data_IF_819981213658
#
_entry.id   IF_819981213658
#
_cell.length_a   1.000
_cell.length_b   1.000
_cell.length_c   1.000
_cell.angle_alpha   90.00
_cell.angle_beta   90.00
_cell.angle_gamma   90.00
#
_symmetry.space_group_name_H-M   'P 1'
#
loop_
_entity.id
_entity.type
_entity.pdbx_description
1 polymer ?
#
# COMPACT_ATOMS: atom_id res chain seq x y z
N UNK A 1 17.72 -12.82 -29.88
CA UNK A 1 17.00 -12.92 -29.58
C UNK A 1 16.74 -12.41 -28.25
N UNK A 2 16.35 -11.79 -27.24
CA UNK A 2 16.78 -10.84 -26.30
C UNK A 2 16.55 -11.38 -25.45
N UNK A 3 17.57 -11.57 -24.06
CA UNK A 3 17.48 -12.21 -22.36
C UNK A 3 16.79 -10.91 -21.96
N UNK A 4 15.93 -10.23 -21.68
CA UNK A 4 15.45 -9.49 -20.40
C UNK A 4 15.65 -9.77 -19.41
N UNK A 5 16.53 -8.91 -18.73
CA UNK A 5 16.97 -9.43 -17.22
C UNK A 5 16.18 -8.06 -16.17
N UNK A 6 15.10 -8.28 -15.78
CA UNK A 6 14.79 -7.74 -14.89
C UNK A 6 15.20 -7.73 -13.57
N UNK A 7 16.27 -7.56 -13.04
CA UNK A 7 16.91 -7.05 -11.64
C UNK A 7 16.13 -6.10 -11.20
N UNK A 8 15.93 -5.74 -9.85
CA UNK A 8 15.28 -4.84 -9.24
C UNK A 8 16.73 -4.61 -8.94
N UNK A 9 17.31 -2.95 -9.02
CA UNK A 9 18.88 -2.65 -8.86
C UNK A 9 18.81 -2.12 -7.69
N UNK A 10 19.31 -3.47 -6.44
CA UNK A 10 20.01 -2.95 -4.96
C UNK A 10 21.09 -3.43 -5.44
N UNK A 11 22.10 -2.72 -6.60
CA UNK A 11 23.20 -2.95 -6.36
C UNK A 11 23.51 -1.32 -6.15
N UNK A 12 24.26 -1.53 -4.94
CA UNK A 12 25.28 -0.36 -4.71
C UNK A 12 24.92 1.20 -4.51
N UNK A 13 24.58 1.58 -3.51
CA UNK A 13 24.60 2.96 -2.70
C UNK A 13 24.73 2.89 -0.99
N UNK A 14 25.21 1.41 -0.47
CA UNK A 14 24.84 1.81 0.69
C UNK A 14 26.46 2.39 1.57
N UNK A 15 27.03 2.54 0.51
CA UNK A 15 28.68 2.91 1.39
C UNK A 15 28.53 4.32 1.41
N UNK A 16 27.79 5.43 1.13
CA UNK A 16 28.19 6.76 1.03
C UNK A 16 26.87 7.66 2.24
N UNK A 17 26.28 6.56 2.51
CA UNK A 17 25.17 7.41 3.84
C UNK A 17 25.13 7.06 5.06
N UNK A 18 26.24 6.20 5.60
CA UNK A 18 27.36 5.53 6.69
C UNK A 18 28.56 7.20 7.03
N UNK A 19 28.77 7.57 6.01
CA UNK A 19 30.34 8.63 6.09
C UNK A 19 29.68 9.73 6.43
N UNK A 20 28.06 10.01 6.02
CA UNK A 20 27.40 11.30 6.63
C UNK A 20 26.91 11.08 8.13
N UNK A 21 26.47 10.23 8.61
CA UNK A 21 26.18 9.49 10.16
C UNK A 21 27.24 9.84 11.26
N UNK A 22 28.56 9.05 10.70
CA UNK A 22 29.91 9.34 11.55
C UNK A 22 30.37 10.90 11.90
N UNK A 23 29.70 11.56 11.11
CA UNK A 23 30.49 13.27 11.33
C UNK A 23 29.87 14.01 12.98
N UNK A 24 29.04 13.67 12.82
CA UNK A 24 28.10 14.32 13.77
C UNK A 24 27.75 13.56 15.31
N UNK A 25 28.58 12.95 15.78
CA UNK A 25 28.34 12.50 17.33
C UNK A 25 30.17 12.63 18.04
N UNK A 26 29.93 13.59 19.07
CA UNK A 26 30.68 13.94 19.97
C UNK A 26 31.18 12.34 20.64
N UNK A 27 32.58 12.62 20.83
CA UNK A 27 33.40 11.39 21.14
C UNK A 27 33.06 11.24 22.82
N UNK A 28 32.56 9.84 23.42
CA UNK A 28 32.97 8.93 24.52
C UNK A 28 33.37 7.73 24.15
N UNK A 29 34.69 8.15 24.86
CA UNK A 29 35.44 6.48 25.21
C UNK A 29 34.58 5.30 25.82
N UNK A 30 34.44 4.16 25.64
CA UNK A 30 34.51 3.14 26.43
C UNK A 30 34.27 1.92 25.43
N UNK A 31 35.16 1.06 25.62
CA UNK A 31 35.54 -0.04 24.74
C UNK A 31 35.00 -1.10 24.69
N UNK A 32 34.20 -1.53 23.46
CA UNK A 32 34.21 -3.21 22.75
C UNK A 32 34.53 -3.24 21.20
N UNK A 33 35.32 -3.68 20.82
CA UNK A 33 35.17 -4.19 19.22
C UNK A 33 34.58 -5.06 19.39
N UNK A 34 33.82 -4.66 18.40
CA UNK A 34 32.98 -6.15 17.79
C UNK A 34 33.11 -5.48 16.00
N UNK A 35 33.80 -6.64 15.40
CA UNK A 35 34.30 -6.45 13.92
C UNK A 35 33.39 -5.89 12.44
N UNK A 36 33.56 -4.73 12.21
CA UNK A 36 33.49 -4.28 11.37
C UNK A 36 34.20 -5.20 9.99
N UNK A 37 33.09 -6.46 9.46
CA UNK A 37 33.65 -6.89 8.26
C UNK A 37 32.41 -6.44 7.02
N UNK A 38 32.99 -6.21 6.17
CA UNK A 38 32.50 -5.67 4.97
C UNK A 38 31.86 -7.11 4.60
N UNK A 39 30.70 -7.19 3.85
CA UNK A 39 30.49 -8.39 3.17
C UNK A 39 31.21 -8.13 1.67
N UNK A 40 31.99 -8.47 1.88
CA UNK A 40 33.00 -9.17 0.30
C UNK A 40 33.42 -10.75 0.86
N UNK A 41 33.20 -11.37 -0.23
CA UNK A 41 34.21 -12.28 -0.41
C UNK A 41 33.66 -14.16 0.06
N UNK A 42 33.39 -15.02 -0.31
CA UNK A 42 33.13 -16.51 -0.72
C UNK A 42 34.06 -17.47 0.44
N UNK A 43 33.02 -18.23 1.17
CA UNK A 43 33.76 -19.38 1.62
C UNK A 43 32.84 -21.03 1.27
N UNK A 44 33.37 -21.61 0.69
CA UNK A 44 32.65 -22.87 0.73
C UNK A 44 32.15 -23.67 1.59
N UNK A 45 31.02 -23.42 2.15
CA UNK A 45 30.86 -24.49 3.27
C UNK A 45 29.46 -24.99 2.51
N UNK A 46 29.45 -26.26 2.39
CA UNK A 46 28.37 -27.41 1.34
C UNK A 46 27.18 -26.85 2.62
N UNK A 47 26.35 -26.23 2.59
CA UNK A 47 24.84 -26.34 3.69
C UNK A 47 24.07 -27.13 2.92
N UNK A 48 24.12 -28.44 2.97
CA UNK A 48 22.45 -29.32 2.94
C UNK A 48 21.38 -29.21 3.73
N UNK A 49 20.71 -28.37 3.33
CA UNK A 49 19.02 -29.03 4.06
C UNK A 49 18.79 -27.67 4.64
N UNK A 50 18.29 -26.26 4.35
CA UNK A 50 17.66 -25.24 4.94
C UNK A 50 16.27 -25.34 4.76
N UNK A 51 15.43 -26.19 5.19
CA UNK A 51 14.16 -25.94 4.69
C UNK A 51 12.95 -24.90 5.03
N UNK A 52 12.61 -24.11 4.64
CA UNK A 52 11.64 -23.30 4.30
C UNK A 52 10.10 -24.27 4.52
N UNK A 53 10.09 -24.97 5.86
CA UNK A 53 8.66 -25.18 5.84
C UNK A 53 8.55 -25.41 7.52
N UNK A 54 7.69 -24.89 7.83
CA UNK A 54 6.64 -25.24 8.83
C UNK A 54 5.90 -27.11 8.79
N UNK A 55 6.66 -27.59 9.83
CA UNK A 55 5.67 -29.01 10.67
C UNK A 55 4.61 -28.45 10.99
N UNK A 56 3.86 -29.67 10.67
CA UNK A 56 3.15 -30.82 11.16
C UNK A 56 2.05 -31.47 10.43
N UNK A 57 1.90 -32.68 9.73
CA UNK A 57 0.71 -33.67 9.24
C UNK A 57 0.17 -33.48 8.01
N UNK A 58 0.03 -34.31 7.41
CA UNK A 58 -0.42 -35.87 7.39
C UNK A 58 -0.13 -36.47 6.13
N UNK A 59 0.04 -37.39 5.79
CA UNK A 59 0.40 -38.49 4.89
C UNK A 59 -1.09 -38.93 4.28
N UNK A 60 -0.90 -38.86 3.25
CA UNK A 60 -1.91 -39.63 2.04
C UNK A 60 -1.68 -39.25 0.47
N UNK A 61 -1.00 -40.28 0.27
CA UNK A 61 -0.75 -40.65 -1.56
C UNK A 61 -0.95 -39.42 -2.37
N UNK A 62 0.30 -39.27 -3.35
CA UNK A 62 0.53 -39.66 -5.01
C UNK A 62 -0.41 -40.43 -5.41
N UNK A 63 -1.27 -39.70 -6.57
CA UNK A 63 -1.78 -39.99 -7.51
C UNK A 63 -1.56 -39.07 -8.97
N UNK A 64 -0.06 -39.42 -9.78
CA UNK A 64 0.04 -39.07 -10.95
C UNK A 64 -1.17 -38.68 -11.61
N UNK A 65 -1.50 -37.85 -12.35
CA UNK A 65 -1.95 -37.33 -13.33
C UNK A 65 -1.75 -35.83 -14.31
N UNK A 66 -0.93 -36.95 -15.27
CA UNK A 66 -0.61 -35.87 -16.78
C UNK A 66 -1.69 -35.89 -17.81
N UNK A 67 -1.79 -35.33 -18.16
CA UNK A 67 -2.95 -34.77 -19.24
C UNK A 67 -2.61 -33.29 -19.88
N UNK A 68 -2.85 -32.89 -21.43
CA UNK A 68 -1.74 -32.52 -22.41
C UNK A 68 -1.97 -31.40 -22.60
N UNK A 69 -1.05 -30.66 -23.41
CA UNK A 69 -1.27 -29.11 -24.43
C UNK A 69 -2.53 -29.32 -24.91
N UNK A 70 -2.91 -28.06 -24.86
CA UNK A 70 -3.69 -27.67 -25.71
C UNK A 70 -3.61 -26.46 -26.16
N UNK A 71 -2.72 -25.49 -27.68
CA UNK A 71 -3.05 -24.12 -27.72
C UNK A 71 -4.24 -23.95 -27.97
N UNK A 72 -4.96 -22.57 -27.53
CA UNK A 72 -5.99 -21.81 -28.06
C UNK A 72 -5.48 -20.05 -28.50
N UNK A 73 -6.09 -19.94 -29.38
CA UNK A 73 -5.53 -18.76 -30.41
C UNK A 73 -5.85 -17.56 -29.85
N UNK A 74 -4.77 -16.66 -29.92
CA UNK A 74 -5.17 -15.15 -29.82
C UNK A 74 -5.84 -14.35 -30.94
N UNK A 75 -7.08 -13.77 -30.12
CA UNK A 75 -7.95 -12.50 -30.53
C UNK A 75 -7.62 -11.32 -29.71
N UNK A 76 -6.68 -10.62 -30.72
CA UNK A 76 -6.41 -9.18 -30.32
C UNK A 76 -7.96 -8.24 -29.86
N UNK A 77 -8.53 -7.76 -28.73
CA UNK A 77 -9.22 -6.83 -28.70
C UNK A 77 -8.40 -5.58 -28.38
N UNK A 78 -8.51 -4.48 -29.44
CA UNK A 78 -8.16 -2.75 -29.44
C UNK A 78 -9.14 -2.01 -28.63
N UNK A 79 -8.10 -1.94 -27.45
CA UNK A 79 -9.57 -0.57 -27.22
C UNK A 79 -8.57 0.62 -27.03
N UNK A 80 -9.12 1.43 -27.30
CA UNK A 80 -8.78 2.89 -27.60
C UNK A 80 -9.20 4.50 -26.73
N UNK A 81 -8.18 4.66 -26.21
CA UNK A 81 -8.26 5.62 -24.90
C UNK A 81 -9.02 6.51 -25.58
N UNK A 82 -9.95 7.58 -24.91
CA UNK A 82 -10.87 8.71 -24.96
C UNK A 82 -10.49 9.76 -24.01
N UNK A 83 -9.26 10.88 -24.19
CA UNK A 83 -9.47 11.76 -23.48
C UNK A 83 -10.00 12.71 -23.28
N UNK A 84 -11.01 12.89 -21.74
CA UNK A 84 -11.76 13.81 -21.83
C UNK A 84 -11.08 15.52 -21.32
N UNK A 85 -10.97 16.53 -21.86
CA UNK A 85 -10.79 17.77 -21.76
C UNK A 85 -11.55 18.97 -20.59
N UNK A 86 -10.84 19.50 -19.73
CA UNK A 86 -11.66 20.08 -18.98
C UNK A 86 -12.73 21.25 -19.40
N UNK A 87 -13.95 21.16 -18.68
CA UNK A 87 -14.99 22.03 -18.61
C UNK A 87 -14.79 22.82 -17.08
N UNK A 88 -14.24 24.22 -18.12
CA UNK A 88 -14.56 25.15 -16.80
C UNK A 88 -16.24 26.31 -17.26
N UNK A 89 -16.27 26.36 -15.90
CA UNK A 89 -17.88 27.24 -15.69
C UNK A 89 -17.87 28.96 -16.16
N UNK A 90 -19.34 28.77 -16.12
CA UNK A 90 -19.35 30.39 -16.81
C UNK A 90 -20.54 31.19 -15.42
N UNK A 91 -20.54 31.98 -15.12
CA UNK A 91 -21.19 32.65 -14.08
C UNK A 91 -22.23 33.41 -14.65
N UNK A 92 -22.97 33.56 -13.88
CA UNK A 92 -23.76 35.62 -14.03
C UNK A 92 -25.11 35.48 -15.07
N UNK A 93 -26.11 35.74 -14.19
CA UNK A 93 -26.81 36.98 -14.84
C UNK A 93 -28.15 36.77 -14.41
N UNK A 94 -28.47 37.91 -13.39
CA UNK A 94 -30.25 38.80 -12.79
C UNK A 94 -30.92 39.00 -14.66
N UNK A 95 -32.08 38.76 -14.51
CA UNK A 95 -33.01 39.65 -14.73
C UNK A 95 -34.59 39.36 -14.21
N UNK A 96 -35.88 40.13 -13.96
CA UNK A 96 -37.04 40.19 -14.06
C UNK A 96 -37.20 41.64 -15.02
N UNK A 97 -38.20 41.71 -15.26
CA UNK A 97 -39.55 42.74 -15.03
C UNK A 97 -41.14 41.68 -15.51
N UNK A 98 -41.69 42.97 -14.79
CA UNK A 98 -43.24 42.46 -14.73
C UNK A 98 -44.25 43.03 -15.38
N UNK A 99 -45.42 42.86 -15.31
CA UNK A 99 -46.60 43.73 -15.29
C UNK A 99 -47.97 42.70 -15.26
N UNK A 100 -48.57 42.92 -14.33
CA UNK A 100 -50.06 43.85 -13.71
C UNK A 100 -51.63 43.05 -14.39
N UNK A 101 -52.28 43.26 -13.45
CA UNK A 101 -53.68 43.31 -13.41
C UNK A 101 -54.58 42.59 -12.40
N UNK A 102 -55.49 42.85 -11.30
CA UNK A 102 -55.87 43.82 -11.19
C UNK A 102 -57.43 44.15 -9.99
N UNK A 103 -57.92 44.29 -8.72
CA UNK A 103 -58.75 44.50 -8.30
C UNK A 103 -58.62 43.94 -6.87
N UNK A 104 -59.02 45.02 -5.83
CA UNK A 104 -59.42 44.35 -4.54
C UNK A 104 -60.83 44.06 -3.91
N UNK A 105 -60.96 44.49 -2.56
CA UNK A 105 -60.22 44.40 -1.21
C UNK A 105 -60.95 43.49 -0.15
N UNK A 106 -60.36 42.45 0.40
CA UNK A 106 -60.93 41.98 1.95
C UNK A 106 -60.23 42.11 3.13
N UNK A 107 -60.83 42.79 3.85
CA UNK A 107 -60.10 42.62 5.42
C UNK A 107 -60.54 41.07 5.46
N UNK A 108 -59.19 40.56 6.59
CA UNK A 108 -59.14 39.52 6.93
C UNK A 108 -57.55 39.35 8.05
N UNK A 109 -58.22 39.42 9.31
CA UNK A 109 -57.48 40.03 10.45
C UNK A 109 -56.58 38.83 10.62
N UNK A 110 -55.38 39.38 10.84
CA UNK A 110 -54.04 38.76 11.00
C UNK A 110 -53.95 38.27 12.66
N UNK A 111 -54.26 36.72 12.44
CA UNK A 111 -53.45 35.74 13.37
C UNK A 111 -52.11 35.20 13.10
N UNK A 112 -51.42 36.30 13.72
CA UNK A 112 -49.71 36.04 14.15
C UNK A 112 -49.86 34.32 14.55
N UNK A 113 -49.61 33.43 13.51
CA UNK A 113 -48.89 32.18 14.09
C UNK A 113 -47.68 32.09 14.55
N UNK A 114 -47.04 31.97 15.61
CA UNK A 114 -45.70 31.80 15.68
C UNK A 114 -45.34 30.66 15.72
N UNK A 115 -44.22 30.69 14.77
CA UNK A 115 -43.69 29.48 14.15
C UNK A 115 -42.53 28.97 14.76
N UNK A 116 -42.62 28.12 16.03
CA UNK A 116 -41.68 27.62 16.46
C UNK A 116 -40.70 27.34 15.86
N UNK A 117 -39.42 27.43 15.85
CA UNK A 117 -38.21 27.05 15.46
C UNK A 117 -38.78 25.33 15.01
N UNK A 118 -38.50 24.58 13.54
CA UNK A 118 -38.39 23.33 13.50
C UNK A 118 -36.27 23.62 13.76
N UNK A 119 -36.49 22.74 15.09
CA UNK A 119 -35.03 21.99 15.00
C UNK A 119 -34.96 20.89 13.90
N UNK A 120 -34.16 21.43 12.49
CA UNK A 120 -33.28 20.67 11.78
C UNK A 120 -32.56 20.23 12.42
N UNK A 121 -33.42 18.95 13.40
CA UNK A 121 -31.51 17.72 13.57
C UNK A 121 -31.00 17.43 12.73
N UNK A 122 -29.94 17.72 12.87
CA UNK A 122 -28.54 17.94 11.67
C UNK A 122 -28.81 16.31 11.48
N UNK A 123 -29.10 15.98 10.39
CA UNK A 123 -28.87 14.73 9.70
C UNK A 123 -26.96 13.99 9.96
N UNK A 124 -26.99 13.38 10.21
CA UNK A 124 -25.18 13.09 10.90
C UNK A 124 -24.81 12.94 9.49
N UNK A 125 -23.72 13.70 9.58
CA UNK A 125 -22.77 13.53 8.23
C UNK A 125 -22.48 12.71 7.91
N UNK A 126 -22.72 11.89 6.57
CA UNK A 126 -23.20 10.26 6.33
C UNK A 126 -21.87 9.47 7.04
N UNK A 127 -22.30 8.69 8.30
CA UNK A 127 -21.27 8.12 8.42
C UNK A 127 -20.13 7.08 7.51
N UNK A 128 -19.09 7.49 7.20
CA UNK A 128 -17.92 7.27 6.40
C UNK A 128 -17.47 5.41 6.41
N UNK A 129 -17.73 4.79 4.91
CA UNK A 129 -17.92 3.72 5.09
C UNK A 129 -16.42 3.05 5.76
N UNK A 130 -16.41 1.95 6.41
CA UNK A 130 -15.24 1.76 7.19
C UNK A 130 -15.26 -0.02 6.81
N UNK A 131 -13.60 -0.65 6.95
CA UNK A 131 -13.31 -1.81 6.96
C UNK A 131 -12.04 -1.92 7.80
N UNK A 132 -12.34 -2.20 9.00
CA UNK A 132 -11.10 -2.57 10.20
C UNK A 132 -10.84 -0.92 10.31
N UNK A 133 -9.36 -0.57 10.27
CA UNK A 133 -8.83 0.43 10.79
C UNK A 133 -8.84 1.48 9.49
N UNK A 134 -9.35 1.57 8.71
CA UNK A 134 -9.86 2.08 7.42
C UNK A 134 -10.90 3.02 7.11
N UNK A 135 -11.19 3.81 6.55
CA UNK A 135 -12.03 5.00 6.05
C UNK A 135 -12.64 5.23 5.08
N UNK A 136 -13.21 5.32 4.23
CA UNK A 136 -13.96 6.30 3.23
C UNK A 136 -13.42 7.69 3.26
N UNK A 137 -13.34 8.13 4.25
CA UNK A 137 -13.08 9.67 4.53
C UNK A 137 -11.18 9.89 4.42
N UNK A 138 -10.30 8.61 4.49
CA UNK A 138 -8.44 8.63 4.69
C UNK A 138 -8.11 8.76 3.16
N UNK A 139 -7.26 9.86 3.14
CA UNK A 139 -6.64 9.38 1.75
C UNK A 139 -5.62 8.51 2.00
N UNK A 140 -5.84 7.61 1.58
CA UNK A 140 -4.87 6.47 1.64
C UNK A 140 -3.72 6.56 0.22
N UNK A 141 -2.58 6.01 0.66
CA UNK A 141 -1.16 5.24 -0.16
C UNK A 141 -1.34 3.80 -0.05
N UNK A 142 -1.46 2.96 -1.13
CA UNK A 142 -0.69 1.53 -0.99
C UNK A 142 0.33 1.12 -1.44
N UNK A 143 1.18 0.47 -0.71
CA UNK A 143 2.70 0.70 -1.52
C UNK A 143 3.15 -0.48 -1.53
N UNK A 144 3.54 -1.49 -2.88
CA UNK A 144 4.13 -2.29 -3.14
C UNK A 144 2.98 -3.66 -3.48
N UNK A 145 1.61 -3.14 -3.33
CA UNK A 145 0.57 -4.12 -4.25
C UNK A 145 1.00 -5.40 -5.29
N UNK A 146 0.96 -6.03 -4.84
CA UNK A 146 0.96 -7.25 -5.66
C UNK A 146 0.31 -7.58 -6.87
N UNK A 147 -1.14 -8.29 -6.54
CA UNK A 147 -1.92 -8.74 -7.63
C UNK A 147 -2.90 -7.50 -7.21
N UNK A 148 -3.14 -6.58 -5.93
CA UNK A 148 -3.77 -5.28 -6.19
C UNK A 148 -5.18 -5.82 -4.93
N UNK A 149 -5.38 -7.04 -4.73
CA UNK A 149 -6.52 -7.60 -4.23
C UNK A 149 -7.16 -7.16 -2.79
N UNK A 150 -5.90 -6.13 -1.89
CA UNK A 150 -6.20 -5.74 -0.83
C UNK A 150 -6.85 -4.17 -1.18
N UNK A 151 -5.77 -3.39 -1.76
CA UNK A 151 -5.81 -2.22 -2.52
C UNK A 151 -8.05 -2.56 -2.97
N UNK A 152 -7.98 -3.37 -3.66
CA UNK A 152 -9.41 -3.55 -4.40
C UNK A 152 -10.50 -3.98 -2.90
N UNK A 153 -10.39 -4.94 -2.45
CA UNK A 153 -11.03 -5.13 -1.05
C UNK A 153 -11.06 -3.99 -0.17
N UNK A 154 -10.40 -2.44 0.08
CA UNK A 154 -10.31 -1.18 0.44
C UNK A 154 -11.33 -0.87 -0.25
N UNK A 155 -11.26 -0.63 -1.95
CA UNK A 155 -11.92 -0.07 -2.73
C UNK A 155 -13.46 -0.44 -3.23
N UNK A 156 -13.72 -1.82 -2.35
CA UNK A 156 -14.94 -2.53 -2.72
C UNK A 156 -15.40 -1.92 -1.28
N UNK A 157 -14.98 -1.76 -0.41
CA UNK A 157 -16.00 -1.64 0.94
C UNK A 157 -16.01 0.13 1.28
N UNK A 158 -15.34 1.01 0.62
CA UNK A 158 -16.13 1.78 0.56
C UNK A 158 -16.81 2.49 -0.73
N UNK A 159 -16.96 1.01 -1.43
CA UNK A 159 -17.73 1.41 -2.97
C UNK A 159 -16.93 2.36 -4.03
N UNK A 160 -16.66 3.68 -3.20
CA UNK A 160 -15.86 4.91 -3.96
C UNK A 160 -14.51 4.70 -3.77
N UNK A 161 -13.28 4.93 -4.39
CA UNK A 161 -12.34 5.31 -4.12
C UNK A 161 -11.15 6.15 -4.86
N UNK A 162 -11.80 7.39 -4.83
CA UNK A 162 -10.84 8.26 -5.86
C UNK A 162 -9.87 9.01 -4.65
N UNK A 163 -10.28 8.64 -3.23
CA UNK A 163 -9.28 9.08 -2.33
C UNK A 163 -8.04 7.88 -1.57
N UNK A 164 -7.68 7.02 -2.37
CA UNK A 164 -6.61 6.06 -2.96
C UNK A 164 -6.09 6.05 -4.14
N UNK A 165 -5.01 5.85 -3.52
CA UNK A 165 -3.19 5.31 -4.38
C UNK A 165 -3.17 3.78 -4.29
N UNK A 166 -3.12 3.07 -5.16
CA UNK A 166 -2.56 1.77 -5.25
C UNK A 166 -1.24 1.66 -6.12
N UNK A 167 -0.45 1.10 -5.54
CA UNK A 167 1.42 1.50 -6.33
C UNK A 167 1.81 -0.13 -6.30
N UNK A 168 2.92 -0.31 -7.18
CA UNK A 168 3.44 -1.36 -7.12
C UNK A 168 4.87 -0.69 -7.75
N UNK A 169 5.83 -1.96 -7.76
CA UNK A 169 7.40 -1.65 -8.25
C UNK A 169 7.04 -2.76 -9.40
N UNK A 170 6.61 -3.29 -9.86
CA UNK A 170 6.57 -3.76 -11.00
C UNK A 170 5.84 -3.78 -11.76
N UNK A 171 6.02 -3.68 -13.27
CA UNK A 171 5.35 -2.71 -14.07
C UNK A 171 3.56 -3.69 -14.53
N UNK A 172 2.57 -3.00 -15.00
CA UNK A 172 1.32 -3.84 -15.06
C UNK A 172 1.68 -4.73 -16.13
N UNK A 173 2.17 -5.29 -17.03
CA UNK A 173 2.56 -6.31 -17.85
C UNK A 173 2.90 -7.56 -17.10
N UNK A 174 4.24 -6.65 -16.37
CA UNK A 174 4.68 -7.92 -15.10
C UNK A 174 3.82 -8.82 -14.12
N UNK A 175 2.60 -7.65 -14.35
CA UNK A 175 1.63 -7.97 -12.78
C UNK A 175 1.28 -8.93 -13.47
N UNK A 176 0.15 -8.67 -14.74
CA UNK A 176 -0.80 -8.95 -15.66
C UNK A 176 -0.47 -10.51 -15.88
N UNK A 177 0.76 -10.57 -16.39
CA UNK A 177 1.23 -12.13 -16.82
C UNK A 177 1.39 -12.70 -15.81
N UNK A 178 2.22 -12.71 -14.91
CA UNK A 178 2.34 -13.34 -13.11
C UNK A 178 1.23 -13.56 -12.24
N UNK A 179 -0.02 -12.83 -12.32
CA UNK A 179 -0.94 -12.91 -11.09
C UNK A 179 -2.21 -12.86 -11.74
N UNK A 180 -3.25 -14.36 -11.58
CA UNK A 180 -3.99 -14.62 -12.35
C UNK A 180 -5.13 -13.43 -12.18
N UNK A 181 -5.55 -12.63 -10.77
CA UNK A 181 -6.13 -11.84 -10.63
C UNK A 181 -5.77 -10.58 -10.77
N UNK A 182 -4.65 -10.23 -11.13
CA UNK A 182 -4.14 -8.60 -11.23
C UNK A 182 -5.31 -7.89 -12.23
N UNK A 183 -4.94 -8.50 -13.37
CA UNK A 183 -5.95 -7.20 -14.48
C UNK A 183 -7.56 -7.31 -13.85
N UNK A 184 -8.32 -7.78 -13.19
CA UNK A 184 -9.65 -7.96 -12.65
C UNK A 184 -9.69 -6.89 -11.07
N UNK A 185 -8.58 -7.01 -10.48
CA UNK A 185 -8.49 -6.15 -9.63
C UNK A 185 -8.18 -4.98 -9.91
N UNK A 186 -7.05 -4.43 -11.30
CA UNK A 186 -6.95 -3.04 -11.34
C UNK A 186 -7.85 -2.60 -11.99
N UNK A 187 -8.46 -3.40 -13.02
CA UNK A 187 -9.57 -3.04 -13.44
C UNK A 187 -10.89 -2.47 -12.45
N UNK A 188 -11.04 -3.26 -11.56
CA UNK A 188 -11.71 -2.88 -10.44
C UNK A 188 -11.73 -1.71 -9.74
N UNK A 189 -10.50 -1.38 -9.33
CA UNK A 189 -9.76 -0.26 -8.48
C UNK A 189 -10.37 1.05 -10.03
N UNK A 190 -9.51 0.40 -10.95
CA UNK A 190 -9.87 1.89 -11.69
C UNK A 190 -11.48 2.31 -11.93
N UNK A 191 -12.34 1.02 -12.10
CA UNK A 191 -13.81 1.61 -11.97
C UNK A 191 -13.93 2.69 -11.15
N UNK A 192 -14.03 2.43 -9.58
CA UNK A 192 -14.11 2.60 -8.41
C UNK A 192 -13.56 4.22 -8.39
N UNK A 193 -12.69 4.49 -9.44
CA UNK A 193 -11.73 5.66 -9.68
C UNK A 193 -10.71 6.05 -8.54
N UNK A 194 -10.19 4.89 -8.33
CA UNK A 194 -9.22 5.08 -7.31
C UNK A 194 -7.51 4.78 -8.40
N UNK A 195 -6.76 5.43 -7.87
CA UNK A 195 -5.28 5.54 -8.88
C UNK A 195 -4.86 4.76 -8.50
N UNK A 196 -4.25 3.52 -9.97
CA UNK A 196 -3.06 2.64 -9.69
C UNK A 196 -2.24 3.25 -10.78
N UNK A 197 -0.53 3.26 -10.10
CA UNK A 197 0.57 3.61 -10.86
C UNK A 197 1.58 2.24 -10.24
N UNK A 198 1.91 2.44 -11.82
CA UNK A 198 3.63 1.25 -11.44
C UNK A 198 4.53 1.31 -11.54
N UNK A 199 6.15 0.39 -11.14
CA UNK A 199 7.21 1.47 -10.94
C UNK A 199 7.49 2.06 -9.96
N UNK A 200 6.42 2.32 -8.93
CA UNK A 200 7.42 2.99 -7.62
C UNK A 200 7.82 2.53 -6.46
N UNK A 201 8.81 2.96 -6.81
CA UNK A 201 10.09 2.21 -5.49
C UNK A 201 9.89 3.03 -3.65
N UNK A 202 9.29 2.25 -3.16
CA UNK A 202 8.77 2.04 -1.45
C UNK A 202 10.04 3.35 -0.78
N UNK A 203 11.44 3.36 -1.37
CA UNK A 203 12.61 3.63 -0.78
C UNK A 203 12.49 5.04 -1.41
N UNK A 204 12.26 5.58 -2.68
CA UNK A 204 12.47 6.80 -3.17
C UNK A 204 11.08 7.55 -3.56
N UNK A 205 9.46 7.15 -2.97
CA UNK A 205 8.20 7.40 -3.35
C UNK A 205 7.68 9.63 -3.18
N UNK A 206 9.07 9.44 -1.96
CA UNK A 206 9.16 11.12 -1.72
C UNK A 206 9.56 11.93 -2.85
N UNK A 207 10.18 11.61 -3.66
CA UNK A 207 11.23 11.88 -4.77
C UNK A 207 9.99 11.88 -5.68
N UNK A 208 9.13 11.06 -6.08
CA UNK A 208 8.64 10.88 -7.10
C UNK A 208 7.49 12.02 -7.18
N UNK A 209 7.55 12.55 -8.87
CA UNK A 209 7.20 14.04 -9.09
C UNK A 209 6.07 14.48 -8.90
N UNK A 210 4.79 13.21 -8.94
CA UNK A 210 3.19 13.33 -8.69
C UNK A 210 3.00 12.62 -7.20
N UNK A 211 3.68 12.09 -6.68
CA UNK A 211 3.07 11.66 -5.49
C UNK A 211 3.86 12.46 -4.16
N UNK A 212 4.96 12.70 -4.27
CA UNK A 212 6.08 13.34 -2.96
C UNK A 212 5.33 14.47 -2.79
N UNK A 213 4.57 15.09 -2.98
CA UNK A 213 3.71 16.29 -3.16
C UNK A 213 2.87 16.19 -2.11
N UNK A 214 2.15 15.41 -2.18
CA UNK A 214 1.00 14.33 -1.35
C UNK A 214 0.69 14.00 -0.10
N UNK A 215 0.03 14.46 0.85
CA UNK A 215 -0.37 14.09 2.34
C UNK A 215 -1.03 13.21 2.49
N UNK A 216 -1.10 12.01 3.04
CA UNK A 216 -1.96 11.13 3.31
C UNK A 216 -2.19 10.63 5.13
N UNK A 217 -3.17 10.35 4.88
CA UNK A 217 -3.99 9.94 6.32
C UNK A 217 -3.14 8.47 6.60
N UNK A 218 -2.97 7.59 5.79
CA UNK A 218 -2.87 6.07 5.88
C UNK A 218 -1.69 5.36 5.04
N UNK A 219 -0.42 5.80 4.87
CA UNK A 219 0.32 4.78 4.08
C UNK A 219 0.47 3.72 4.24
N UNK A 220 -0.03 2.57 3.85
CA UNK A 220 0.00 0.96 3.72
C UNK A 220 1.40 0.33 3.23
N UNK A 221 2.02 -0.16 3.75
CA UNK A 221 3.25 -1.34 3.17
C UNK A 221 2.70 -2.75 3.67
N UNK A 222 2.10 -3.63 3.08
CA UNK A 222 2.16 -4.99 3.39
C UNK A 222 2.85 -6.02 3.24
N UNK A 223 2.98 -6.77 4.35
CA UNK A 223 4.39 -7.69 4.00
C UNK A 223 5.70 -7.30 3.12
N UNK A 224 6.32 -6.25 3.16
CA UNK A 224 7.68 -5.61 2.56
C UNK A 224 8.28 -6.74 2.52
N UNK A 225 8.94 -6.91 1.32
CA UNK A 225 9.58 -7.87 0.67
C UNK A 225 10.75 -7.25 -0.17
N UNK A 226 12.56 -7.33 0.32
CA UNK A 226 13.27 -7.19 -0.54
C UNK A 226 13.85 -7.97 -1.98
N UNK A 227 13.02 -8.80 -1.58
CA UNK A 227 13.68 -10.29 -2.81
C UNK A 227 14.23 -11.21 -2.37
N UNK A 228 14.74 -12.55 -2.98
CA UNK A 228 15.25 -13.76 -2.87
C UNK A 228 17.08 -13.14 -3.28
N UNK A 229 17.49 -13.84 -2.06
CA UNK A 229 18.87 -13.52 -2.56
C UNK A 229 19.54 -15.34 -1.81
N UNK A 230 19.83 -15.59 -2.68
CA UNK A 230 20.05 -17.27 -1.90
C UNK A 230 21.39 -17.55 -1.74
N UNK A 231 22.49 -16.30 -2.46
CA UNK A 231 23.96 -16.09 -2.38
C UNK A 231 24.50 -15.61 -0.67
N UNK A 232 23.65 -15.27 -0.49
CA UNK A 232 23.80 -14.45 0.67
C UNK A 232 23.75 -15.12 2.06
N UNK A 233 24.04 -14.74 2.84
CA UNK A 233 23.95 -14.88 4.39
C UNK A 233 23.16 -14.33 4.73
N UNK A 234 22.20 -15.23 5.79
CA UNK A 234 21.02 -14.99 6.52
C UNK A 234 21.25 -13.59 7.25
N UNK A 235 22.36 -12.70 7.70
CA UNK A 235 22.37 -11.56 8.42
C UNK A 235 22.73 -10.64 6.83
N UNK A 236 22.93 -10.93 5.77
CA UNK A 236 23.36 -9.98 4.67
C UNK A 236 21.45 -9.50 4.50
N UNK A 237 20.86 -11.17 4.21
CA UNK A 237 19.92 -11.06 3.86
C UNK A 237 18.66 -10.37 4.49
N UNK A 238 18.97 -10.54 5.87
CA UNK A 238 18.17 -9.82 7.77
C UNK A 238 18.49 -7.88 7.57
N UNK A 239 20.00 -7.70 6.95
CA UNK A 239 20.15 -6.17 6.86
C UNK A 239 19.39 -5.62 5.47
N UNK A 240 19.16 -6.12 4.48
CA UNK A 240 18.34 -6.19 3.05
C UNK A 240 17.12 -5.94 3.76
N UNK A 241 16.64 -6.59 3.71
CA UNK A 241 14.88 -6.33 4.66
C UNK A 241 15.05 -5.28 5.54
N UNK A 242 15.10 -5.15 6.40
CA UNK A 242 15.85 -3.70 8.02
C UNK A 242 16.23 -2.41 6.84
N UNK A 243 16.40 -2.28 5.97
CA UNK A 243 16.95 -1.71 5.13
C UNK A 243 16.16 -0.75 4.23
N UNK A 244 15.00 -1.94 3.41
CA UNK A 244 13.90 -2.04 2.48
C UNK A 244 12.96 -0.75 4.17
N UNK A 245 12.35 -1.43 4.78
CA UNK A 245 11.66 -0.93 5.50
C UNK A 245 12.07 0.23 6.50
N UNK A 246 13.08 0.64 6.59
CA UNK A 246 14.02 1.60 7.26
C UNK A 246 14.02 2.91 6.11
N UNK A 247 14.05 2.83 4.80
CA UNK A 247 13.99 3.60 3.81
C UNK A 247 12.47 3.94 3.09
N UNK A 248 11.51 3.13 3.48
CA UNK A 248 10.03 3.16 3.58
C UNK A 248 9.56 3.82 4.41
N UNK A 249 9.95 3.54 6.02
CA UNK A 249 9.67 4.25 7.18
C UNK A 249 10.23 6.04 6.54
N UNK A 250 11.58 6.10 6.12
CA UNK A 250 12.06 7.41 6.11
C UNK A 250 11.30 8.24 5.18
N UNK A 251 10.97 7.52 4.03
CA UNK A 251 9.78 8.51 3.03
C UNK A 251 8.44 8.81 3.62
N UNK A 252 7.83 7.75 3.89
CA UNK A 252 6.64 7.46 4.26
C UNK A 252 6.33 8.96 5.61
N UNK A 253 6.92 8.86 6.18
CA UNK A 253 7.03 10.23 7.32
C UNK A 253 6.85 11.39 6.57
N UNK A 254 7.25 11.58 5.68
CA UNK A 254 7.62 12.64 4.79
C UNK A 254 6.45 13.11 4.41
N UNK A 255 5.47 11.86 3.88
CA UNK A 255 4.20 11.73 3.31
C UNK A 255 3.27 11.95 3.92
N UNK A 256 3.37 11.90 5.61
CA UNK A 256 2.10 12.23 6.57
C UNK A 256 0.97 13.52 6.38
N UNK A 257 0.05 13.33 6.53
CA UNK A 257 -0.89 14.62 7.17
C UNK A 257 -0.88 14.35 8.58
N UNK A 258 -1.66 15.34 9.03
CA UNK A 258 -1.40 15.78 10.37
C UNK A 258 -2.70 14.59 10.80
N UNK A 259 -2.10 13.80 11.95
CA UNK A 259 -2.49 12.78 12.42
C UNK A 259 -2.52 11.13 11.48
N UNK A 260 -1.42 11.64 10.62
CA UNK A 260 -1.51 10.67 9.28
C UNK A 260 -0.69 9.04 9.90
N UNK A 261 -1.16 8.33 9.50
CA UNK A 261 -0.37 6.78 9.92
C UNK A 261 0.18 5.96 9.27
N UNK A 262 1.58 5.45 9.06
CA UNK A 262 1.66 4.35 8.64
C UNK A 262 1.74 2.59 9.25
N UNK A 263 1.38 2.06 8.10
CA UNK A 263 0.63 0.75 8.30
C UNK A 263 1.65 -0.39 8.15
N UNK A 264 2.42 -1.15 8.29
CA UNK A 264 3.11 -2.47 8.09
C UNK A 264 2.39 -3.78 8.75
N UNK A 265 1.82 -4.27 7.99
CA UNK A 265 1.42 -5.26 8.15
C UNK A 265 2.68 -6.60 8.09
N UNK A 266 3.34 -7.29 9.33
CA UNK A 266 4.43 -8.28 9.06
C UNK A 266 4.14 -9.88 9.49
N UNK A 267 4.77 -10.49 9.84
CA UNK A 267 4.89 -11.64 10.30
C UNK A 267 5.51 -11.89 11.76
N UNK A 268 5.03 -12.32 12.47
CA UNK A 268 5.31 -12.29 14.13
C UNK A 268 6.48 -13.52 14.63
N UNK A 269 6.78 -14.29 13.44
CA UNK A 269 7.55 -15.73 13.87
C UNK A 269 8.61 -15.56 13.21
N UNK A 270 9.94 -16.60 14.03
CA UNK A 270 11.07 -16.86 13.75
C UNK A 270 11.90 -15.56 13.42
N UNK A 271 12.25 -15.79 12.00
CA UNK A 271 13.36 -14.96 10.77
C UNK A 271 12.47 -13.32 11.12
N UNK A 272 11.34 -13.54 10.93
CA UNK A 272 10.53 -11.88 10.82
C UNK A 272 10.46 -11.25 11.79
N UNK A 273 10.65 -11.88 13.52
CA UNK A 273 10.94 -10.84 14.77
C UNK A 273 12.04 -10.10 14.79
N UNK A 274 13.48 -10.61 13.70
CA UNK A 274 14.66 -10.24 14.34
C UNK A 274 14.25 -8.68 12.95
N UNK A 275 13.10 -8.50 12.46
CA UNK A 275 13.61 -7.26 11.51
C UNK A 275 13.56 -6.24 12.42
N UNK A 276 12.98 -6.21 13.52
CA UNK A 276 12.48 -4.96 14.98
C UNK A 276 12.06 -3.68 14.22
N UNK A 277 10.78 -4.13 13.88
CA UNK A 277 10.14 -2.59 13.14
C UNK A 277 10.18 -1.82 13.75
N UNK A 278 9.63 -2.07 15.46
CA UNK A 278 9.22 -0.35 15.90
C UNK A 278 10.65 -0.22 16.54
N UNK A 279 11.84 -0.76 16.22
CA UNK A 279 13.40 -0.27 16.53
C UNK A 279 13.74 0.86 15.50
N UNK A 280 13.04 0.29 13.98
CA UNK A 280 13.79 0.95 12.60
C UNK A 280 12.43 1.99 12.79
N UNK A 281 11.10 1.64 12.99
CA UNK A 281 10.41 3.13 13.10
C UNK A 281 10.92 4.34 14.16
N UNK A 282 11.17 3.34 15.47
CA UNK A 282 11.89 4.76 16.47
C UNK A 282 13.04 5.24 15.81
N UNK A 283 14.25 4.87 15.47
CA UNK A 283 15.02 5.54 14.58
C UNK A 283 14.82 7.11 13.78
N UNK A 284 13.42 6.33 13.27
CA UNK A 284 13.03 7.69 12.19
C UNK A 284 12.34 8.53 12.88
N UNK A 285 12.30 8.76 14.56
CA UNK A 285 11.16 9.39 15.34
C UNK A 285 9.86 9.21 15.28
N UNK A 286 9.19 7.50 14.73
CA UNK A 286 7.77 7.73 14.58
C UNK A 286 7.70 6.93 15.71
N UNK A 287 6.52 7.14 16.28
CA UNK A 287 6.08 5.86 17.58
C UNK A 287 5.14 4.86 17.19
N UNK A 288 5.35 3.77 18.19
CA UNK A 288 4.24 2.71 17.98
C UNK A 288 3.00 3.62 18.55
N UNK A 289 2.02 3.92 17.69
CA UNK A 289 0.83 3.78 17.96
C UNK A 289 -0.07 2.70 18.89
N UNK A 290 0.04 1.31 17.94
CA UNK A 290 -0.75 0.48 17.98
C UNK A 290 -0.11 -0.72 16.91
N UNK A 291 -0.08 -2.32 17.73
CA UNK A 291 -0.07 -3.11 17.01
C UNK A 291 -1.40 -4.29 17.42
N UNK A 292 -2.01 -4.35 15.80
CA UNK A 292 -3.08 -5.11 16.24
C UNK A 292 -2.50 -6.62 15.56
N UNK A 293 -3.47 -7.74 16.00
CA UNK A 293 -3.41 -8.83 15.09
C UNK A 293 -3.94 -8.66 13.69
N UNK A 294 -3.10 -8.98 12.72
CA UNK A 294 -3.30 -9.11 11.03
C UNK A 294 -4.56 -10.40 11.10
N UNK A 295 -5.27 -10.68 10.84
CA UNK A 295 -6.04 -11.79 10.05
C UNK A 295 -6.81 -11.54 8.62
N UNK A 296 -5.71 -12.28 7.32
CA UNK A 296 -6.19 -11.81 5.87
C UNK A 296 -8.04 -11.75 5.58
N UNK A 297 -8.37 -12.98 6.60
CA UNK A 297 -10.08 -13.07 6.54
C UNK A 297 -10.93 -11.81 6.87
N UNK A 298 -10.19 -10.77 7.74
CA UNK A 298 -11.10 -9.58 7.81
C UNK A 298 -10.79 -8.91 6.60
N UNK A 299 -10.63 -9.24 5.90
CA UNK A 299 -10.33 -8.42 3.78
C UNK A 299 -10.80 -9.14 3.03
N UNK A 300 -12.20 -9.40 2.64
CA UNK A 300 -12.87 -10.13 2.02
C UNK A 300 -12.39 -10.03 0.57
N UNK A 301 -11.57 -10.85 -0.34
CA UNK A 301 -11.26 -11.09 -1.48
C UNK A 301 -9.04 -10.68 -1.39
N UNK A 302 -8.38 -10.59 -0.35
CA UNK A 302 -7.74 -10.11 -0.40
C UNK A 302 -6.91 -11.67 -0.28
N UNK A 303 -5.98 -11.49 -1.05
CA UNK A 303 -4.66 -13.40 -1.22
C UNK A 303 -3.53 -12.49 -0.94
N UNK A 304 -2.76 -12.92 -0.22
CA UNK A 304 -1.51 -12.86 0.12
C UNK A 304 -0.91 -13.84 -0.53
N UNK A 305 -0.28 -12.97 -1.92
CA UNK A 305 0.85 -13.38 -2.97
C UNK A 305 2.40 -13.88 -2.42
N UNK A 306 2.90 -15.21 -3.09
CA UNK A 306 4.23 -14.96 -2.55
C UNK A 306 5.32 -14.28 -3.75
N UNK A 307 6.14 -13.69 -3.29
CA UNK A 307 6.97 -12.53 -4.39
C UNK A 307 7.25 -13.17 -5.49
N UNK A 308 7.61 -12.47 -6.44
CA UNK A 308 7.80 -12.90 -7.73
C UNK A 308 7.08 -13.65 -8.53
N UNK A 309 5.43 -13.65 -8.51
CA UNK A 309 5.02 -13.89 -9.62
C UNK A 309 4.09 -15.12 -9.53
N UNK A 310 3.61 -15.33 -8.08
CA UNK A 310 3.33 -16.92 -8.37
C UNK A 310 1.91 -16.85 -7.35
N UNK A 311 0.99 -17.22 -7.90
CA UNK A 311 -0.64 -17.17 -6.96
C UNK A 311 -0.54 -18.10 -5.88
N UNK A 312 0.48 -18.92 -5.13
CA UNK A 312 1.26 -19.27 -3.91
C UNK A 312 0.63 -18.53 -2.69
N UNK A 313 -0.23 -19.15 -1.86
CA UNK A 313 -0.50 -18.37 -0.40
C UNK A 313 0.94 -18.51 0.38
N UNK A 314 1.38 -16.78 0.73
CA UNK A 314 2.50 -16.59 1.10
C UNK A 314 2.19 -17.49 2.99
N UNK A 315 0.93 -18.00 3.23
CA UNK A 315 1.07 -18.05 4.37
C UNK A 315 1.25 -16.82 5.60
N UNK A 316 0.35 -16.17 5.82
CA UNK A 316 0.96 -14.64 6.79
C UNK A 316 0.44 -14.73 7.64
N UNK A 317 0.30 -15.78 8.66
CA UNK A 317 -0.22 -15.75 9.77
C UNK A 317 1.40 -17.09 10.65
N UNK A 318 1.50 -16.39 11.66
CA UNK A 318 0.60 -15.13 12.75
C UNK A 318 1.61 -14.19 12.37
N UNK A 319 0.83 -12.68 12.14
CA UNK A 319 0.97 -11.61 11.66
C UNK A 319 0.28 -10.43 12.64
N UNK A 320 1.40 -9.41 12.48
CA UNK A 320 0.19 -8.16 13.60
C UNK A 320 0.36 -6.72 12.27
N UNK A 321 -0.59 -6.20 12.32
CA UNK A 321 -0.29 -4.52 11.39
C UNK A 321 0.50 -3.77 12.28
N UNK A 322 1.48 -3.43 12.26
CA UNK A 322 1.83 -2.14 13.22
C UNK A 322 1.59 -1.10 12.53
N UNK A 323 1.15 0.05 13.20
CA UNK A 323 0.58 0.98 13.38
C UNK A 323 1.74 2.16 14.05
N UNK A 324 2.19 2.92 13.04
CA UNK A 324 3.43 4.06 13.64
C UNK A 324 2.83 5.59 13.17
N UNK A 325 2.91 6.76 14.30
CA UNK A 325 2.49 8.10 13.46
C UNK A 325 3.93 9.20 14.09
N UNK A 326 3.81 10.22 13.75
CA UNK A 326 4.67 11.26 14.43
C UNK A 326 4.99 11.36 15.88
#
# INVERSE_FOLDING_TARGET
>A
MGIIQSVIRFLGDIADDEKLNERQRPQQNSYNNYNNNSCREKSHHQWQNGNYYSSTSTQSNLRSYSYPNTSVNDKKVKVSCVSIKEITSPQNASRRPATTIGVGPEKVEAKERKERPVVINSTPAPVGRSIKHYSSSHRILLVGEGDFSFSTCLATAFVWASNMIATSLDSQDFLIKNYESAASNILGLSTRKCLVMHEIDATKMVNHHFLGGIKFDRIIFNFPFAGFFKQLSRECVLRRHRSLVSLFLKNAKEMLSENGEIHISHKTNGFHVEWKLESLASSHRLRLIEAVDFNHLDYPGYNTKRGFGGDNNFDCYPSKTYKFGL
#
